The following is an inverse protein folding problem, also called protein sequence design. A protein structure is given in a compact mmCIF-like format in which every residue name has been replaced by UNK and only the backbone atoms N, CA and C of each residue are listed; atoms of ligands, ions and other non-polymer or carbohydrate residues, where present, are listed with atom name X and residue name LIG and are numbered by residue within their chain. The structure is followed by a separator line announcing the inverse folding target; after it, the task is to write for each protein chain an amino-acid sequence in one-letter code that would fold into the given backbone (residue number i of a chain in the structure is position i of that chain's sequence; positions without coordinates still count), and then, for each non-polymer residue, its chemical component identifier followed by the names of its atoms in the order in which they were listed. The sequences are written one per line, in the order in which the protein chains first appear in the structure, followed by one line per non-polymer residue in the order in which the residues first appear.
data_IF_217825073501
#
_entry.id   IF_217825073501
#
_cell.length_a   1.000
_cell.length_b   1.000
_cell.length_c   1.000
_cell.angle_alpha   90.00
_cell.angle_beta   90.00
_cell.angle_gamma   90.00
#
_symmetry.space_group_name_H-M   'P 1'
#
loop_
_entity.id
_entity.type
_entity.pdbx_description
1 polymer ?
#
# COMPACT_ATOMS: atom_id res chain seq x y z
N UNK A 1 29.66 -4.39 -24.90
CA UNK A 1 28.29 -4.04 -24.64
C UNK A 1 26.78 -4.70 -25.41
N UNK A 2 27.30 -5.91 -26.59
CA UNK A 2 26.74 -6.34 -27.36
C UNK A 2 25.58 -7.39 -26.15
N UNK A 3 26.27 -8.01 -25.90
CA UNK A 3 25.50 -8.79 -25.01
C UNK A 3 24.38 -8.28 -23.57
N UNK A 4 25.25 -7.50 -23.24
CA UNK A 4 24.54 -7.22 -21.98
C UNK A 4 23.70 -6.32 -22.42
N UNK A 5 23.80 -5.40 -23.81
CA UNK A 5 22.90 -4.13 -24.32
C UNK A 5 21.71 -4.71 -24.64
N UNK A 6 22.29 -6.05 -25.38
CA UNK A 6 21.08 -7.10 -26.01
C UNK A 6 20.16 -7.67 -25.36
N UNK A 7 20.46 -8.29 -23.80
CA UNK A 7 19.78 -9.04 -22.61
C UNK A 7 18.90 -7.79 -21.94
N UNK A 8 19.69 -6.40 -22.44
CA UNK A 8 18.79 -5.36 -21.09
C UNK A 8 17.36 -5.24 -22.41
N UNK A 9 17.93 -4.83 -23.52
CA UNK A 9 17.05 -4.41 -24.97
C UNK A 9 15.81 -5.08 -24.94
N UNK A 10 16.11 -6.61 -24.48
CA UNK A 10 14.91 -8.25 -24.55
C UNK A 10 14.24 -7.61 -23.48
N UNK A 11 14.72 -7.65 -22.20
CA UNK A 11 14.07 -7.53 -20.91
C UNK A 11 12.60 -5.74 -20.80
N UNK A 12 13.39 -4.88 -21.49
CA UNK A 12 12.84 -3.70 -21.77
C UNK A 12 11.39 -3.70 -22.33
N UNK A 13 11.29 -4.55 -23.73
CA UNK A 13 10.32 -4.66 -24.61
C UNK A 13 9.43 -5.72 -23.86
N UNK A 14 10.22 -6.67 -22.86
CA UNK A 14 8.89 -7.80 -22.78
C UNK A 14 8.33 -7.33 -21.17
N UNK A 15 8.81 -6.64 -20.60
CA UNK A 15 8.32 -6.03 -19.37
C UNK A 15 7.44 -5.17 -19.36
N UNK A 16 6.86 -3.98 -20.47
CA UNK A 16 5.17 -3.79 -20.56
C UNK A 16 4.49 -4.74 -21.22
N UNK A 17 4.77 -5.71 -22.03
CA UNK A 17 4.12 -6.55 -22.43
C UNK A 17 3.33 -7.84 -21.29
N UNK A 18 4.23 -8.20 -20.91
CA UNK A 18 3.92 -9.00 -19.81
C UNK A 18 3.75 -8.97 -18.38
N UNK A 19 3.92 -7.96 -17.94
CA UNK A 19 4.35 -7.69 -16.46
C UNK A 19 2.95 -6.75 -16.02
N UNK A 20 2.53 -7.92 -15.23
CA UNK A 20 1.27 -7.58 -13.72
C UNK A 20 2.16 -6.48 -13.22
N UNK A 21 1.41 -5.83 -12.71
CA UNK A 21 1.65 -4.99 -11.55
C UNK A 21 1.48 -5.51 -10.14
N UNK A 22 2.17 -6.57 -9.13
CA UNK A 22 1.45 -7.20 -7.98
C UNK A 22 1.81 -6.77 -6.66
N UNK A 23 0.50 -5.78 -6.05
CA UNK A 23 0.94 -4.91 -5.56
C UNK A 23 -0.34 -5.53 -3.92
N UNK A 24 0.70 -5.76 -2.85
CA UNK A 24 -0.15 -5.90 -1.78
C UNK A 24 -0.54 -4.55 -1.10
N UNK A 25 -1.62 -4.68 -0.99
CA UNK A 25 -2.11 -3.68 0.41
C UNK A 25 -2.41 -4.31 1.40
N UNK A 26 -1.78 -3.52 2.44
CA UNK A 26 -1.89 -4.19 3.75
C UNK A 26 -2.46 -2.80 5.00
N UNK A 27 -3.67 -2.98 5.70
CA UNK A 27 -5.07 -2.11 6.56
C UNK A 27 -4.98 -3.10 7.80
N UNK A 28 -4.28 -1.48 8.65
CA UNK A 28 -3.97 -1.56 9.85
C UNK A 28 -4.82 -1.73 10.68
N UNK A 29 -4.94 -1.75 12.37
CA UNK A 29 -5.70 -1.83 13.13
C UNK A 29 -6.97 -0.92 13.01
N UNK A 30 -8.24 -1.53 13.12
CA UNK A 30 -9.36 -0.14 13.02
C UNK A 30 -9.50 -0.40 12.09
N UNK A 31 -9.01 -0.14 10.57
CA UNK A 31 -9.38 0.30 9.48
C UNK A 31 -10.73 -0.39 9.37
N UNK A 32 -11.10 -1.71 9.46
CA UNK A 32 -12.75 -2.06 9.58
C UNK A 32 -13.29 -1.04 10.13
N UNK A 33 -13.45 -0.09 11.10
CA UNK A 33 -14.05 0.36 11.34
C UNK A 33 -13.96 1.76 10.89
N UNK A 34 -13.93 1.93 10.05
CA UNK A 34 -13.68 3.39 9.14
C UNK A 34 -15.06 3.53 8.69
N UNK A 35 -16.03 2.65 8.62
CA UNK A 35 -17.28 2.94 8.60
C UNK A 35 -18.29 3.71 9.69
N UNK A 36 -17.79 3.15 10.95
CA UNK A 36 -18.34 4.05 12.29
C UNK A 36 -17.54 5.32 12.29
N UNK A 37 -16.49 5.11 12.01
CA UNK A 37 -15.49 6.64 12.21
C UNK A 37 -16.14 7.51 11.45
N UNK A 38 -16.68 7.36 10.11
CA UNK A 38 -16.85 8.30 9.20
C UNK A 38 -18.84 8.51 9.17
N UNK A 39 -19.45 8.24 10.27
CA UNK A 39 -20.75 7.62 10.19
C UNK A 39 -21.47 8.85 10.41
N UNK A 40 -20.77 10.02 11.18
CA UNK A 40 -21.18 11.45 11.44
C UNK A 40 -20.86 12.22 10.59
N UNK A 41 -20.26 12.04 9.40
CA UNK A 41 -19.88 12.62 8.23
C UNK A 41 -21.01 12.64 7.20
N UNK A 42 -20.85 13.36 6.03
CA UNK A 42 -21.68 13.36 5.24
C UNK A 42 -21.28 12.59 4.11
N UNK A 43 -20.45 11.89 4.37
CA UNK A 43 -20.24 11.06 2.95
C UNK A 43 -19.42 10.08 3.97
N UNK A 44 -20.80 8.78 4.64
CA UNK A 44 -19.98 7.95 5.49
C UNK A 44 -19.12 6.75 4.25
N UNK A 45 -17.72 6.45 4.57
CA UNK A 45 -17.33 5.84 3.71
C UNK A 45 -16.93 4.54 4.82
N UNK A 46 -16.87 2.94 3.99
CA UNK A 46 -16.95 1.93 4.89
C UNK A 46 -15.36 1.75 4.38
N UNK A 47 -14.91 0.31 4.75
CA UNK A 47 -14.05 -0.17 4.12
C UNK A 47 -13.86 -1.08 2.89
N UNK A 48 -15.20 -1.70 2.96
CA UNK A 48 -15.89 -2.50 1.87
C UNK A 48 -15.90 -0.99 0.73
N UNK A 49 -16.77 -0.16 0.67
CA UNK A 49 -16.71 0.99 -0.34
C UNK A 49 -15.47 1.12 -0.60
N UNK A 50 -15.03 1.56 0.19
CA UNK A 50 -12.78 2.02 -0.10
C UNK A 50 -12.31 1.03 -1.19
N UNK A 51 -12.39 -0.07 -0.58
CA UNK A 51 -11.55 -1.25 -1.57
C UNK A 51 -12.51 -1.89 -2.73
N UNK A 52 -13.69 -1.49 -2.90
CA UNK A 52 -14.46 -1.90 -3.89
C UNK A 52 -14.09 -0.67 -4.98
N UNK A 53 -14.07 0.75 -4.61
CA UNK A 53 -13.64 2.10 -5.30
C UNK A 53 -12.38 1.80 -6.18
N UNK A 54 -11.22 1.13 -4.96
CA UNK A 54 -9.87 0.73 -5.80
C UNK A 54 -9.84 0.03 -6.49
N UNK A 55 -10.74 -1.18 -6.41
CA UNK A 55 -10.50 -2.48 -7.42
C UNK A 55 -11.16 -1.85 -8.92
N UNK A 56 -12.23 -1.18 -8.58
CA UNK A 56 -13.15 -0.04 -9.67
C UNK A 56 -11.99 0.72 -10.21
N UNK A 57 -11.78 1.42 -9.95
CA UNK A 57 -10.81 1.93 -10.53
C UNK A 57 -9.14 1.78 -10.64
N UNK A 58 -8.91 0.86 -10.90
CA UNK A 58 -7.79 -0.42 -11.29
C UNK A 58 -8.21 -1.18 -12.35
N UNK A 59 -9.23 -1.49 -12.37
CA UNK A 59 -9.62 -2.59 -13.44
C UNK A 59 -9.24 -2.90 -14.56
N UNK A 60 -8.78 -1.44 -15.57
CA UNK A 60 -8.18 -1.53 -16.69
C UNK A 60 -6.76 -1.45 -16.41
N UNK A 61 -6.10 -1.63 -15.44
CA UNK A 61 -4.39 -1.35 -15.99
C UNK A 61 -4.09 -2.42 -14.88
N UNK A 62 -2.82 -3.25 -15.50
CA UNK A 62 -2.33 -3.84 -15.15
C UNK A 62 -1.34 -4.54 -13.95
N UNK A 63 -2.49 -4.19 -13.05
CA UNK A 63 -1.91 -4.42 -11.46
C UNK A 63 -2.66 -5.54 -11.04
N UNK A 64 -2.14 -6.22 -10.59
CA UNK A 64 -2.82 -7.31 -9.54
C UNK A 64 -2.73 -7.06 -8.18
N UNK A 65 -4.00 -7.20 -7.27
CA UNK A 65 -4.27 -6.53 -5.82
C UNK A 65 -4.45 -7.71 -4.89
N UNK A 66 -3.61 -7.82 -3.38
CA UNK A 66 -3.99 -8.78 -2.18
C UNK A 66 -4.27 -7.32 -1.65
N UNK A 67 -5.27 -7.56 -0.51
CA UNK A 67 -5.89 -6.81 0.10
C UNK A 67 -6.09 -7.70 1.58
N UNK A 68 -5.19 -7.44 2.74
CA UNK A 68 -5.21 -8.02 3.86
C UNK A 68 -5.24 -6.94 5.00
N UNK A 69 -6.08 -7.05 6.13
CA UNK A 69 -6.78 -6.36 6.82
C UNK A 69 -6.63 -7.31 8.38
N UNK A 70 -5.59 -6.23 8.97
CA UNK A 70 -5.48 -7.41 10.64
C UNK A 70 -5.45 -6.45 11.49
N UNK A 71 -5.71 -6.67 12.88
CA UNK A 71 -4.96 -5.44 13.97
C UNK A 71 -3.58 -6.28 14.68
N UNK A 72 -3.25 -7.64 14.21
CA UNK A 72 -2.32 -8.27 14.86
C UNK A 72 -1.18 -7.85 13.91
N UNK A 73 -0.34 -7.77 14.97
CA UNK A 73 1.07 -7.26 14.65
C UNK A 73 1.89 -8.41 13.60
N UNK A 74 1.63 -9.49 14.19
CA UNK A 74 2.26 -10.40 13.54
C UNK A 74 1.73 -11.28 12.61
N UNK A 75 0.61 -10.94 12.31
CA UNK A 75 0.01 -11.18 10.90
C UNK A 75 0.28 -9.88 9.82
N UNK A 76 0.50 -9.04 10.30
CA UNK A 76 0.62 -8.12 9.79
C UNK A 76 2.24 -8.34 8.99
N UNK A 77 3.30 -9.50 9.75
CA UNK A 77 5.15 -9.46 9.38
C UNK A 77 4.36 -10.51 8.71
N UNK A 78 3.96 -11.56 9.11
CA UNK A 78 3.42 -12.72 8.31
C UNK A 78 3.40 -11.97 6.62
N UNK A 79 2.04 -11.62 6.77
CA UNK A 79 1.51 -11.36 5.27
C UNK A 79 3.03 -10.02 3.97
N UNK A 80 3.71 -9.82 4.97
CA UNK A 80 4.70 -8.77 4.34
C UNK A 80 5.90 -9.88 3.98
N UNK A 81 6.03 -11.00 4.83
CA UNK A 81 7.01 -12.24 4.25
C UNK A 81 6.64 -13.13 3.47
N UNK A 82 5.42 -13.46 3.24
CA UNK A 82 4.92 -14.66 2.88
C UNK A 82 4.26 -13.71 1.25
N UNK A 83 4.75 -12.86 1.20
CA UNK A 83 4.18 -11.71 -0.60
C UNK A 83 5.55 -11.40 -0.78
N UNK A 84 6.43 -11.90 -0.62
CA UNK A 84 8.20 -10.82 -0.65
C UNK A 84 7.97 -11.15 -2.33
N UNK A 85 7.96 -12.91 -2.74
CA UNK A 85 8.41 -12.82 -3.77
C UNK A 85 7.52 -12.41 -4.84
N UNK A 86 6.64 -12.32 -4.19
CA UNK A 86 5.08 -12.32 -4.99
C UNK A 86 4.78 -10.61 -5.79
N UNK A 87 5.06 -9.61 -4.68
CA UNK A 87 4.67 -8.11 -4.70
C UNK A 87 5.68 -7.91 -4.99
N UNK A 88 5.69 -6.65 -6.09
CA UNK A 88 6.28 -5.73 -6.63
C UNK A 88 6.50 -4.60 -5.91
N UNK A 89 4.72 -3.71 -5.35
CA UNK A 89 5.19 -2.59 -4.68
C UNK A 89 4.00 -3.15 -3.70
N UNK A 90 4.15 -2.23 -2.15
CA UNK A 90 3.30 -2.56 -1.11
C UNK A 90 2.52 -0.94 -0.48
N UNK A 91 1.71 -1.40 0.09
CA UNK A 91 0.49 -0.49 0.08
C UNK A 91 0.92 -0.54 1.56
N UNK A 92 0.78 -0.03 2.45
CA UNK A 92 -0.05 0.21 4.08
C UNK A 92 -0.17 1.16 4.22
N UNK A 93 -1.54 0.92 4.86
CA UNK A 93 -2.16 1.97 5.99
C UNK A 93 -2.16 1.58 7.21
N UNK A 94 -1.43 2.47 7.83
CA UNK A 94 -0.62 2.10 9.49
C UNK A 94 -1.81 1.80 10.19
N UNK A 95 -2.38 3.32 10.35
CA UNK A 95 -3.58 3.49 11.10
C UNK A 95 -2.14 3.62 12.25
N UNK A 96 -2.22 3.53 14.07
CA UNK A 96 -1.60 3.49 14.91
C UNK A 96 -0.30 2.56 14.65
N UNK A 97 -0.60 1.87 13.76
CA UNK A 97 1.05 1.02 13.83
C UNK A 97 1.98 2.15 13.34
N UNK A 98 1.54 3.80 12.73
CA UNK A 98 2.74 4.38 12.20
C UNK A 98 3.63 5.06 13.62
N UNK A 99 3.02 4.84 14.46
CA UNK A 99 3.26 5.48 15.79
C UNK A 99 4.57 4.96 16.69
N UNK A 100 4.64 3.73 16.35
CA UNK A 100 6.00 2.47 17.01
C UNK A 100 5.91 1.24 16.98
N UNK A 101 5.67 0.67 15.84
CA UNK A 101 5.05 -0.28 15.48
C UNK A 101 6.32 -1.08 14.27
N UNK A 102 7.80 -0.96 15.42
CA UNK A 102 8.67 -1.00 14.61
C UNK A 102 9.79 -2.33 14.06
N UNK A 103 8.41 -3.09 14.33
CA UNK A 103 8.85 -4.97 13.62
C UNK A 103 8.34 -4.62 12.75
N UNK A 104 7.14 -4.01 11.85
CA UNK A 104 6.69 -3.78 10.97
C UNK A 104 7.48 -3.37 9.84
N UNK A 105 8.31 -2.05 10.64
CA UNK A 105 9.20 -1.11 9.93
C UNK A 105 10.51 -1.86 9.70
N UNK A 106 11.51 -2.80 10.49
CA UNK A 106 12.04 -3.43 9.93
C UNK A 106 11.79 -4.10 9.03
N UNK A 107 10.69 -5.10 8.99
CA UNK A 107 10.11 -5.78 8.03
C UNK A 107 10.19 -5.45 7.09
N UNK A 108 10.05 -4.65 6.66
CA UNK A 108 9.57 -3.46 5.19
C UNK A 108 10.66 -3.08 4.74
N UNK A 109 11.77 -3.18 6.07
CA UNK A 109 13.20 -2.17 5.21
C UNK A 109 14.08 -3.48 5.05
N UNK A 110 13.65 -4.82 5.63
CA UNK A 110 14.61 -5.86 4.95
C UNK A 110 14.07 -6.56 3.74
N UNK A 111 12.79 -6.38 4.10
CA UNK A 111 12.12 -7.55 2.14
C UNK A 111 12.47 -6.51 1.26
N UNK A 112 12.98 -5.14 1.51
CA UNK A 112 13.05 -3.86 0.90
C UNK A 112 12.51 -3.96 -0.68
N UNK A 113 10.96 -3.81 -0.80
CA UNK A 113 10.24 -3.76 -1.70
C UNK A 113 9.42 -2.33 -1.64
N UNK A 114 9.19 -1.66 -2.89
CA UNK A 114 8.84 0.15 -2.99
C UNK A 114 7.37 -0.42 -1.97
N UNK A 115 7.61 0.76 -1.14
CA UNK A 115 6.53 0.48 -0.31
C UNK A 115 5.81 2.08 -0.06
N UNK A 116 4.47 2.31 -0.12
CA UNK A 116 3.88 3.49 0.20
C UNK A 116 3.49 3.75 1.46
N UNK A 117 2.98 4.53 2.06
CA UNK A 117 2.77 4.46 3.37
C UNK A 117 1.46 5.76 3.37
N UNK A 118 0.21 4.81 3.46
CA UNK A 118 -1.29 6.08 3.19
C UNK A 118 -1.73 6.72 4.69
N UNK A 119 -1.83 7.81 4.52
CA UNK A 119 -2.36 8.62 5.67
C UNK A 119 -3.91 9.18 5.17
N UNK A 120 -5.07 8.77 5.61
CA UNK A 120 -6.48 9.84 5.90
C UNK A 120 -6.18 10.97 6.11
N UNK A 121 -6.80 11.63 5.57
CA UNK A 121 -7.10 13.20 5.97
C UNK A 121 -8.43 13.09 7.19
N UNK A 122 -8.32 13.89 7.83
CA UNK A 122 -9.68 14.29 8.93
C UNK A 122 -11.22 14.83 8.11
N UNK A 123 -11.99 14.20 8.02
CA UNK A 123 -12.37 13.46 9.13
C UNK A 123 -12.09 11.85 9.54
N UNK A 124 -11.26 11.27 8.17
CA UNK A 124 -10.96 10.35 8.20
C UNK A 124 -9.85 9.51 9.16
N UNK A 125 -9.13 10.39 9.49
CA UNK A 125 -7.56 9.83 9.89
C UNK A 125 -7.73 9.00 11.33
N UNK A 126 -6.82 8.25 11.24
CA UNK A 126 -6.50 6.84 12.69
C UNK A 126 -5.60 7.64 13.62
N UNK A 127 -5.29 6.97 14.15
CA UNK A 127 -3.98 7.03 15.36
C UNK A 127 -2.33 7.90 14.89
N UNK A 128 -2.59 7.68 13.26
CA UNK A 128 -1.04 7.81 13.06
C UNK A 128 -1.28 8.72 12.29
N UNK A 129 -0.37 9.72 12.14
CA UNK A 129 -0.31 10.68 11.56
C UNK A 129 1.01 10.82 10.53
N UNK A 130 1.40 11.14 9.12
CA UNK A 130 3.15 11.37 8.54
C UNK A 130 3.80 11.86 9.15
N UNK A 131 3.65 13.28 9.96
CA UNK A 131 4.50 13.71 11.08
C UNK A 131 5.33 13.35 12.01
N UNK A 132 3.97 12.40 12.68
CA UNK A 132 4.60 11.46 13.59
C UNK A 132 5.00 10.08 13.57
N UNK A 133 4.79 10.02 12.39
CA UNK A 133 5.23 8.62 11.81
C UNK A 133 6.44 7.70 11.99
N UNK A 134 6.54 6.75 11.99
CA UNK A 134 8.45 6.17 12.13
C UNK A 134 8.27 5.42 10.89
N UNK A 135 7.79 5.42 9.90
CA UNK A 135 7.18 4.70 8.64
C UNK A 135 8.28 5.39 7.79
N UNK A 136 9.48 5.60 7.42
CA UNK A 136 10.17 6.41 7.52
C UNK A 136 11.90 5.45 6.51
N UNK A 137 12.09 5.51 5.16
CA UNK A 137 12.96 4.45 5.30
C UNK A 137 13.26 4.92 3.80
N UNK A 138 14.35 4.08 2.84
CA UNK A 138 15.16 4.74 1.93
C UNK A 138 14.36 4.21 0.56
N UNK A 139 13.37 3.24 1.02
CA UNK A 139 12.58 2.88 -0.47
C UNK A 139 11.06 2.88 0.32
N UNK A 140 10.60 3.53 1.14
CA UNK A 140 9.81 4.30 1.81
C UNK A 140 8.79 5.76 1.29
N UNK A 141 8.27 5.39 0.43
CA UNK A 141 7.09 7.05 0.37
C UNK A 141 5.60 7.26 1.64
N UNK A 142 5.86 8.07 1.40
CA UNK A 142 4.54 8.50 2.22
C UNK A 142 3.27 9.52 1.42
N UNK A 143 2.51 9.09 1.38
CA UNK A 143 1.23 10.02 0.75
C UNK A 143 -0.41 10.48 2.07
N UNK A 144 -0.54 11.81 2.09
CA UNK A 144 -1.89 11.84 3.04
C UNK A 144 -3.02 12.54 2.26
N UNK A 145 -3.92 12.05 1.97
CA UNK A 145 -5.34 12.59 1.49
C UNK A 145 -6.60 12.06 1.68
N UNK A 146 -7.76 12.34 0.60
CA UNK A 146 -8.65 11.65 1.27
C UNK A 146 -8.33 10.13 1.23
N UNK A 147 -9.33 9.03 1.85
CA UNK A 147 -9.18 8.18 1.48
C UNK A 147 -9.18 7.16 0.01
N UNK A 148 -10.04 7.46 -0.54
CA UNK A 148 -10.25 7.16 -1.97
C UNK A 148 -8.70 7.72 -3.01
N UNK A 149 -8.80 8.90 -2.86
CA UNK A 149 -7.56 9.47 -4.11
C UNK A 149 -6.11 8.83 -3.06
N UNK A 150 -6.06 8.78 -2.12
CA UNK A 150 -4.42 8.79 -1.90
C UNK A 150 -4.53 7.57 -1.81
N UNK A 151 -5.50 6.34 -1.83
CA UNK A 151 -4.91 5.08 -1.92
C UNK A 151 -4.31 4.58 -3.30
N UNK A 152 -5.25 5.53 -4.54
CA UNK A 152 -5.17 5.32 -5.60
C UNK A 152 -3.61 6.02 -6.22
N UNK A 153 -3.31 7.54 -5.69
CA UNK A 153 -2.72 7.96 -5.27
C UNK A 153 -1.07 7.12 -5.35
N UNK A 154 -1.53 6.47 -4.07
CA UNK A 154 0.09 5.68 -3.51
C UNK A 154 0.20 4.34 -4.46
N UNK A 155 -0.52 3.56 -5.29
CA UNK A 155 -1.21 2.53 -6.22
C UNK A 155 0.07 3.02 -7.60
N UNK A 156 -0.44 4.19 -8.27
CA UNK A 156 -0.90 4.52 -9.08
C UNK A 156 1.07 4.89 -9.38
N UNK A 157 1.74 5.56 -8.17
CA UNK A 157 3.00 6.09 -7.36
C UNK A 157 3.93 4.49 -8.17
N UNK A 158 3.49 3.24 -8.64
CA UNK A 158 4.46 2.65 -8.76
C UNK A 158 4.24 1.67 -10.36
N UNK A 159 3.40 2.37 -10.99
CA UNK A 159 2.64 2.54 -12.25
C UNK A 159 3.04 2.85 -12.79
N UNK A 160 3.63 3.96 -12.57
CA UNK A 160 4.05 5.50 -13.61
C UNK A 160 5.42 5.35 -13.15
#
# INVERSE_FOLDING_TARGET
PGTSYWDDHWLYYWKPYSALMNILILQGPNLNLLGLKSSKTENRLTLDKLNKRIKKDLRNKDVELKIYQTHKQFQAVNYLQRNRKWANGIIIIPTSWARNEYTILETINIIDIPTSIIYFNEPFAFGGAEESSIMVGKNIRSFTGEPEAVCIQGIESFIT
#
